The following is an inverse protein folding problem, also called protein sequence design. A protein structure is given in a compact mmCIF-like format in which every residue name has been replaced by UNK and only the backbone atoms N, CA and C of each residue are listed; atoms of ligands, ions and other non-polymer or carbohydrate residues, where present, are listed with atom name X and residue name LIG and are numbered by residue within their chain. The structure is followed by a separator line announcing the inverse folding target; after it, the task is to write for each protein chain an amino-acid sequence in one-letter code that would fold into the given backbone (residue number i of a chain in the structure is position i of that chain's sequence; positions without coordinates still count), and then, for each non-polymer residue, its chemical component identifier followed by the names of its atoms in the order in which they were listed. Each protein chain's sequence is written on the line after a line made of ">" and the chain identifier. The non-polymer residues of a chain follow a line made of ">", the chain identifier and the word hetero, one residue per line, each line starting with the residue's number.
data_IF_492651549513
#
_entry.id   IF_492651549513
#
_cell.length_a   1.000
_cell.length_b   1.000
_cell.length_c   1.000
_cell.angle_alpha   90.00
_cell.angle_beta   90.00
_cell.angle_gamma   90.00
#
_symmetry.space_group_name_H-M   'P 1'
#
loop_
_entity.id
_entity.type
_entity.pdbx_description
1 polymer ?
#
# COMPACT_ATOMS: atom_id res chain seq x y z
N UNK A 1 -15.73 1.55 -12.52
CA UNK A 1 -15.27 1.27 -14.16
C UNK A 1 -15.14 1.81 -14.83
N UNK A 2 -14.67 3.40 -14.22
CA UNK A 2 -13.52 4.15 -14.96
C UNK A 2 -12.25 4.63 -15.33
N UNK A 3 -11.33 3.49 -13.63
CA UNK A 3 -10.37 2.98 -13.87
C UNK A 3 -9.41 2.58 -15.22
N UNK A 4 -10.53 1.50 -15.99
CA UNK A 4 -9.87 0.80 -17.09
C UNK A 4 -9.46 1.70 -18.18
N UNK A 5 -10.35 2.71 -18.18
CA UNK A 5 -10.11 4.02 -19.88
C UNK A 5 -9.07 4.57 -19.60
N UNK A 6 -8.19 4.11 -18.51
CA UNK A 6 -7.28 4.94 -18.24
C UNK A 6 -5.86 4.59 -18.04
N UNK A 7 -6.21 3.06 -18.50
CA UNK A 7 -4.44 2.35 -18.75
C UNK A 7 -3.62 2.14 -17.38
N UNK A 8 -4.34 1.86 -16.48
CA UNK A 8 -4.08 2.14 -14.46
C UNK A 8 -3.63 0.68 -14.16
N UNK A 9 -2.88 -0.05 -14.28
CA UNK A 9 -1.93 -1.41 -13.99
C UNK A 9 -1.70 -1.73 -12.56
N UNK A 10 -1.76 -0.46 -11.60
CA UNK A 10 -1.32 -0.47 -10.40
C UNK A 10 -1.69 0.47 -9.41
N UNK A 11 -1.99 0.13 -8.07
CA UNK A 11 -2.09 0.88 -7.17
C UNK A 11 -1.47 0.36 -5.92
N UNK A 12 -0.77 1.55 -5.64
CA UNK A 12 0.23 1.42 -3.66
C UNK A 12 -0.52 2.46 -3.19
N UNK A 13 -0.34 1.38 -2.32
CA UNK A 13 -1.00 1.89 -0.34
C UNK A 13 0.35 1.93 0.47
N UNK A 14 0.42 3.01 0.71
CA UNK A 14 2.27 3.74 1.36
C UNK A 14 1.00 3.84 3.02
N UNK A 15 2.11 2.77 4.18
CA UNK A 15 1.79 3.28 5.75
C UNK A 15 2.82 3.33 6.36
N UNK A 16 3.28 3.43 7.41
CA UNK A 16 3.97 2.97 8.85
C UNK A 16 3.63 1.68 9.10
N UNK A 17 4.78 1.10 9.60
CA UNK A 17 4.34 -0.43 9.53
C UNK A 17 3.59 -0.38 11.22
N UNK A 18 3.15 0.36 12.04
CA UNK A 18 3.02 0.49 13.18
C UNK A 18 1.03 0.54 13.06
N UNK A 19 0.69 0.63 11.73
CA UNK A 19 -0.87 0.91 11.09
C UNK A 19 -1.07 -0.26 11.01
N UNK A 20 -1.04 -1.86 11.77
CA UNK A 20 -1.36 -2.73 12.44
C UNK A 20 -2.95 -2.81 11.15
N UNK A 21 -3.82 -2.12 11.94
CA UNK A 21 -5.34 -2.30 11.71
C UNK A 21 -5.52 -2.07 9.83
N UNK A 22 -4.78 -1.02 9.16
CA UNK A 22 -4.76 -0.58 8.01
C UNK A 22 -4.14 -1.42 7.31
N UNK A 23 -2.86 -2.34 7.82
CA UNK A 23 -2.04 -3.61 6.89
C UNK A 23 -3.00 -4.67 6.31
N UNK A 24 -4.22 -5.03 7.43
CA UNK A 24 -4.95 -6.60 7.42
C UNK A 24 -5.96 -5.39 6.65
N UNK A 25 -6.76 -4.48 6.91
CA UNK A 25 -7.45 -4.04 5.84
C UNK A 25 -7.21 -4.07 4.65
N UNK A 26 -5.96 -3.74 3.88
CA UNK A 26 -5.12 -3.82 2.24
C UNK A 26 -4.82 -4.92 1.93
N UNK A 27 -4.41 -5.98 2.93
CA UNK A 27 -4.46 -7.33 2.56
C UNK A 27 -5.23 -8.07 2.02
N UNK A 28 -6.41 -7.59 2.89
CA UNK A 28 -8.15 -8.22 2.74
C UNK A 28 -8.39 -7.72 1.30
N UNK A 29 -7.95 -6.61 0.83
CA UNK A 29 -8.25 -5.86 -0.16
C UNK A 29 -7.78 -6.50 -1.66
N UNK A 30 -6.70 -7.16 -0.87
CA UNK A 30 -5.77 -7.70 -2.17
C UNK A 30 -4.75 -7.19 -2.42
N UNK A 31 -3.99 -6.97 -1.85
CA UNK A 31 -3.13 -6.00 -1.65
C UNK A 31 -1.81 -6.96 -1.58
N UNK A 32 -0.99 -6.89 -1.96
CA UNK A 32 0.53 -7.76 -1.08
C UNK A 32 1.56 -6.84 -0.90
N UNK A 33 2.60 -7.07 0.27
CA UNK A 33 3.99 -6.22 0.52
C UNK A 33 4.77 -6.16 -0.51
N UNK A 34 4.78 -5.05 -1.20
CA UNK A 34 6.25 -5.00 -2.11
C UNK A 34 7.24 -4.68 -1.72
N UNK A 35 7.48 -3.40 -0.65
CA UNK A 35 8.82 -3.13 -0.23
C UNK A 35 8.63 -2.86 1.29
N UNK A 36 9.75 -2.60 1.89
CA UNK A 36 10.09 -1.98 3.35
C UNK A 36 11.48 -0.26 2.89
N UNK A 37 10.96 0.73 3.26
CA UNK A 37 11.62 1.83 3.42
C UNK A 37 11.95 1.53 4.89
N UNK A 38 13.25 1.06 5.29
CA UNK A 38 13.76 1.30 6.73
C UNK A 38 13.66 2.88 7.43
N UNK A 39 13.11 3.22 8.25
CA UNK A 39 13.19 4.39 8.93
C UNK A 39 12.85 6.15 8.22
N UNK A 40 11.85 5.70 7.12
CA UNK A 40 11.90 6.48 6.00
C UNK A 40 10.88 7.35 5.88
N UNK A 41 9.70 7.25 6.66
CA UNK A 41 8.73 8.09 7.62
C UNK A 41 8.67 8.64 8.70
N UNK A 42 8.35 9.93 9.44
CA UNK A 42 8.47 10.33 10.01
C UNK A 42 7.28 10.68 11.10
N UNK A 43 6.64 10.49 12.53
CA UNK A 43 5.51 10.27 12.69
C UNK A 43 5.42 12.16 13.36
N UNK A 44 4.09 12.56 13.86
CA UNK A 44 3.80 13.93 14.59
C UNK A 44 4.64 13.52 15.20
N UNK A 45 5.60 13.61 16.10
CA UNK A 45 6.23 13.85 17.37
C UNK A 45 7.65 13.59 17.01
N UNK A 46 8.24 13.26 15.89
CA UNK A 46 9.47 13.32 15.09
C UNK A 46 9.86 11.57 15.27
N UNK A 47 9.47 10.75 15.31
CA UNK A 47 10.14 9.72 15.75
C UNK A 47 10.29 8.89 13.91
N UNK A 48 10.87 8.33 13.43
CA UNK A 48 11.31 7.65 12.75
C UNK A 48 10.40 6.23 12.80
N UNK A 49 9.82 6.29 11.69
CA UNK A 49 9.08 4.35 11.48
C UNK A 49 9.71 3.81 9.73
N UNK A 50 9.17 2.40 9.88
CA UNK A 50 9.59 2.11 8.72
C UNK A 50 8.04 2.13 7.66
N UNK A 51 8.47 2.77 6.38
CA UNK A 51 7.20 2.90 5.35
C UNK A 51 7.12 1.55 5.11
N UNK A 52 5.91 0.39 4.99
CA UNK A 52 5.33 -0.29 4.01
C UNK A 52 4.74 0.35 3.01
N UNK A 53 5.19 -0.11 2.05
CA UNK A 53 4.44 0.06 0.29
C UNK A 53 3.70 -1.44 -0.12
N UNK A 54 2.78 -1.25 -0.12
CA UNK A 54 1.45 -2.76 -0.56
C UNK A 54 1.29 -2.27 -1.62
N UNK A 55 1.01 -3.05 -2.53
CA UNK A 55 0.64 -3.31 -4.54
C UNK A 55 -0.45 -4.21 -4.12
N UNK A 56 -1.47 -3.39 -5.45
CA UNK A 56 -2.48 -4.13 -6.07
C UNK A 56 -2.06 -4.15 -7.51
N UNK A 57 -2.05 -5.51 -8.12
CA UNK A 57 -2.44 -5.55 -9.91
C UNK A 57 -3.81 -5.16 -10.26
N UNK A 58 -4.33 -4.30 -11.26
CA UNK A 58 -5.24 -4.34 -11.44
C UNK A 58 -6.18 -4.96 -12.63
N UNK A 59 -4.89 -5.67 -13.08
CA UNK A 59 -5.25 -6.96 -14.17
C UNK A 59 -5.90 -8.31 -13.38
N UNK A 60 -5.43 -8.52 -12.73
CA UNK A 60 -6.12 -9.77 -11.95
C UNK A 60 -6.70 -9.74 -11.37
N UNK A 61 -7.92 -7.93 -11.33
CA UNK A 61 -9.18 -8.31 -10.49
C UNK A 61 -10.27 -7.95 -11.21
N UNK A 62 -9.90 -7.89 -12.68
CA UNK A 62 -11.29 -7.68 -13.83
C UNK A 62 -11.31 -8.88 -14.27
N UNK A 63 -10.17 -10.37 -14.43
CA UNK A 63 -10.10 -11.77 -15.25
C UNK A 63 -11.75 -12.40 -14.96
#
# INVERSE_FOLDING_TARGET
>A
LHALKSGLEKIVAEMMETQQGAKKVFEKLGFKQEAVFRGHVRDQIGIRHDLLVLTKDLEEFWA
#
